data_IF_950501716784
#
_entry.id   IF_950501716784
#
_cell.length_a   1.000
_cell.length_b   1.000
_cell.length_c   1.000
_cell.angle_alpha   90.00
_cell.angle_beta   90.00
_cell.angle_gamma   90.00
#
_symmetry.space_group_name_H-M   'P 1'
#
loop_
_entity.id
_entity.type
_entity.pdbx_description
1 polymer ?
#
# COMPACT_ATOMS: atom_id res chain seq x y z
N UNK A 1 4.77 10.82 -11.26
CA UNK A 1 3.08 10.65 -11.17
C UNK A 1 2.72 11.27 -9.29
N UNK A 2 1.85 12.09 -9.29
CA UNK A 2 1.45 12.25 -7.73
C UNK A 2 0.86 11.29 -7.23
N UNK A 3 1.88 11.00 -5.60
CA UNK A 3 1.93 10.25 -4.68
C UNK A 3 0.50 10.67 -3.95
N UNK A 4 -0.51 9.25 -4.37
CA UNK A 4 -1.88 9.46 -3.53
C UNK A 4 -1.65 9.56 -2.07
N UNK A 5 -1.88 10.98 -1.36
CA UNK A 5 -2.14 11.42 -0.38
C UNK A 5 -2.73 10.52 0.52
N UNK A 6 -1.88 9.95 1.72
CA UNK A 6 -1.81 8.90 2.86
C UNK A 6 -3.86 9.19 3.06
N UNK A 7 -4.19 10.22 3.34
CA UNK A 7 -5.61 10.51 4.00
C UNK A 7 -6.86 9.93 2.95
N UNK A 8 -6.39 9.45 1.21
CA UNK A 8 -7.25 8.83 0.93
C UNK A 8 -7.58 7.21 1.07
N UNK A 9 -6.16 7.05 1.75
CA UNK A 9 -6.29 6.01 2.49
C UNK A 9 -7.31 5.41 3.32
N UNK A 10 -7.98 6.51 4.12
CA UNK A 10 -8.94 6.52 5.12
C UNK A 10 -10.00 6.26 4.97
N UNK A 11 -10.00 6.29 3.58
CA UNK A 11 -11.88 6.24 3.14
C UNK A 11 -12.15 5.06 2.62
N UNK A 12 -10.89 4.13 2.41
CA UNK A 12 -11.51 2.60 1.68
C UNK A 12 -11.79 1.64 2.62
N UNK A 13 -12.52 0.92 2.21
CA UNK A 13 -13.08 0.24 3.44
C UNK A 13 -11.97 -1.43 3.19
N UNK A 14 -12.25 -2.66 4.27
CA UNK A 14 -10.83 -2.92 4.73
C UNK A 14 -11.18 -4.21 3.19
N UNK A 15 -12.14 -4.91 2.68
CA UNK A 15 -11.70 -5.28 1.43
C UNK A 15 -11.44 -4.63 -0.08
N UNK A 16 -11.39 -3.49 -0.03
CA UNK A 16 -10.92 -2.38 -1.25
C UNK A 16 -9.75 -2.37 -0.91
N UNK A 17 -9.08 -2.28 0.66
CA UNK A 17 -7.56 -2.54 0.57
C UNK A 17 -6.98 -3.60 0.63
N UNK A 18 -7.53 -4.76 0.74
CA UNK A 18 -6.92 -6.14 0.28
C UNK A 18 -6.96 -6.46 -1.41
N UNK A 19 -8.32 -6.08 -2.05
CA UNK A 19 -7.99 -5.91 -3.35
C UNK A 19 -7.22 -5.03 -3.74
N UNK A 20 -6.67 -3.48 -3.55
CA UNK A 20 -5.81 -3.10 -4.05
C UNK A 20 -4.31 -3.47 -3.58
N UNK A 21 -4.10 -4.38 -2.52
CA UNK A 21 -3.03 -4.57 -2.01
C UNK A 21 -2.45 -6.33 -2.90
N UNK A 22 -3.33 -6.86 -3.84
CA UNK A 22 -3.10 -7.77 -4.55
C UNK A 22 -2.80 -7.49 -5.75
N UNK A 23 -3.61 -6.79 -6.36
CA UNK A 23 -3.44 -5.78 -7.60
C UNK A 23 -1.59 -4.86 -7.50
N UNK A 24 -1.54 -4.13 -6.63
CA UNK A 24 -0.11 -3.61 -6.81
C UNK A 24 0.79 -4.76 -6.06
N UNK A 25 0.34 -5.88 -5.57
CA UNK A 25 1.38 -7.09 -5.97
C UNK A 25 1.99 -7.12 -6.98
N UNK A 26 0.95 -7.61 -8.09
CA UNK A 26 1.05 -8.25 -9.28
C UNK A 26 1.74 -6.94 -10.09
N UNK A 27 1.21 -5.59 -10.09
CA UNK A 27 1.90 -4.63 -10.81
C UNK A 27 3.49 -4.42 -10.88
N UNK A 28 3.39 -4.75 -8.99
CA UNK A 28 4.88 -4.33 -8.70
C UNK A 28 6.15 -5.97 -9.51
N UNK A 29 5.47 -7.16 -9.40
CA UNK A 29 6.27 -7.99 -10.32
C UNK A 29 6.21 -8.06 -11.66
N UNK A 30 5.09 -7.89 -11.80
CA UNK A 30 5.43 -7.48 -13.81
C UNK A 30 6.22 -5.77 -13.93
N UNK A 31 6.17 -5.23 -13.10
CA UNK A 31 7.29 -4.26 -13.46
C UNK A 31 8.87 -4.20 -12.83
N UNK A 32 9.53 -5.77 -12.12
CA UNK A 32 10.59 -6.20 -11.76
C UNK A 32 10.78 -7.18 -13.47
N UNK A 33 9.86 -7.90 -13.69
CA UNK A 33 10.08 -8.76 -14.67
C UNK A 33 10.58 -7.68 -16.14
N UNK A 34 9.62 -6.85 -16.05
CA UNK A 34 10.08 -5.67 -17.31
C UNK A 34 11.66 -5.11 -17.38
N UNK A 35 11.75 -4.93 -15.84
CA UNK A 35 13.65 -4.42 -15.58
C UNK A 35 14.21 -5.29 -15.59
N UNK A 36 13.98 -6.13 -15.61
CA UNK A 36 15.09 -7.72 -15.41
C UNK A 36 15.08 -7.61 -16.89
N UNK A 37 14.57 -7.60 -18.02
CA UNK A 37 14.39 -7.73 -19.46
C UNK A 37 14.97 -6.52 -20.10
N UNK A 38 15.75 -5.38 -19.36
CA UNK A 38 16.53 -4.62 -19.89
C UNK A 38 15.68 -3.65 -20.87
N UNK A 39 14.34 -4.23 -21.23
CA UNK A 39 13.52 -2.63 -21.99
C UNK A 39 12.24 -1.33 -20.93
N UNK A 40 12.61 -1.75 -19.43
CA UNK A 40 11.74 -0.58 -18.79
C UNK A 40 12.82 0.20 -18.39
N UNK A 41 12.84 1.47 -18.65
CA UNK A 41 13.55 2.90 -18.18
C UNK A 41 12.69 3.10 -17.18
N UNK A 42 11.64 2.71 -16.14
CA UNK A 42 11.23 3.62 -15.07
C UNK A 42 11.21 2.97 -13.62
N UNK A 43 12.33 3.48 -12.94
CA UNK A 43 12.58 2.74 -11.56
C UNK A 43 11.60 3.50 -11.23
N UNK A 44 11.43 4.70 -11.30
CA UNK A 44 10.48 5.61 -10.53
C UNK A 44 9.49 4.98 -10.04
N UNK A 45 8.31 4.02 -10.97
CA UNK A 45 7.23 3.26 -11.26
C UNK A 45 7.47 2.35 -10.15
N UNK A 46 8.84 1.90 -9.81
CA UNK A 46 8.74 0.61 -8.86
C UNK A 46 8.95 1.32 -7.34
N UNK A 47 9.68 2.56 -7.34
CA UNK A 47 9.50 3.46 -6.75
C UNK A 47 8.34 3.42 -5.58
N UNK A 48 7.19 4.19 -6.42
CA UNK A 48 6.11 4.65 -6.16
C UNK A 48 5.02 3.53 -5.71
N UNK A 49 5.23 2.47 -6.17
CA UNK A 49 3.88 1.20 -6.36
C UNK A 49 4.68 0.37 -5.21
N UNK A 50 5.77 0.44 -4.76
CA UNK A 50 6.13 0.08 -3.16
C UNK A 50 6.08 1.10 -1.89
N UNK A 51 6.12 1.84 -2.77
CA UNK A 51 5.43 3.14 -1.51
C UNK A 51 4.08 3.10 -1.14
N UNK A 52 3.23 3.03 -1.95
CA UNK A 52 2.06 2.54 -2.20
C UNK A 52 1.37 1.70 -1.43
N UNK A 53 2.12 -0.10 -1.94
CA UNK A 53 2.18 -0.78 -1.10
C UNK A 53 2.24 -0.75 0.43
N UNK A 54 3.52 -0.28 0.82
CA UNK A 54 4.00 -0.44 2.50
C UNK A 54 2.80 1.16 2.87
N UNK A 55 2.29 1.81 2.23
CA UNK A 55 1.31 2.82 3.32
C UNK A 55 -0.03 1.75 3.42
N UNK A 56 -0.29 0.92 2.26
CA UNK A 56 -1.67 0.08 2.54
C UNK A 56 -1.21 -0.85 3.46
N UNK A 57 -0.32 -1.30 3.79
CA UNK A 57 0.05 -2.55 4.96
C UNK A 57 0.27 -2.08 5.64
N UNK A 58 0.30 -0.95 5.61
CA UNK A 58 0.84 0.17 7.37
C UNK A 58 -0.79 0.48 8.27
N UNK A 59 -1.38 1.00 7.45
CA UNK A 59 -3.04 1.06 7.27
C UNK A 59 -3.69 0.03 7.66
N UNK A 60 -3.60 -0.91 6.90
CA UNK A 60 -4.18 -2.64 7.26
C UNK A 60 -3.70 -3.14 8.48
N UNK A 61 -2.37 -2.88 9.02
CA UNK A 61 -2.05 -3.39 9.98
C UNK A 61 -2.53 -2.05 11.51
N UNK A 62 -2.49 -0.43 11.39
CA UNK A 62 -3.33 0.14 12.38
C UNK A 62 -4.79 -0.73 12.68
N UNK A 63 -5.34 -0.72 11.57
CA UNK A 63 -6.95 -1.48 11.85
C UNK A 63 -6.64 -2.42 12.19
N UNK A 64 -5.95 -3.61 12.22
CA UNK A 64 -5.81 -4.61 12.96
C UNK A 64 -5.66 -4.51 14.39
N UNK A 65 -4.82 -3.36 14.25
CA UNK A 65 -3.76 -3.35 16.01
C UNK A 65 -4.95 -2.61 16.88
N UNK A 66 -5.66 -1.86 16.26
CA UNK A 66 -6.88 -1.00 17.02
C UNK A 66 -8.14 -1.93 17.64
N UNK A 67 -8.37 -3.07 17.38
CA UNK A 67 -9.27 -3.92 18.76
C UNK A 67 -8.54 -3.84 20.25
N UNK A 68 -7.23 -3.84 20.30
CA UNK A 68 -6.65 -3.69 21.56
C UNK A 68 -6.09 -2.39 22.71
N UNK A 69 -6.62 -1.29 21.64
CA UNK A 69 -6.17 0.14 22.42
C UNK A 69 -8.15 1.09 22.68
N UNK A 70 -8.78 0.04 23.30
CA UNK A 70 -10.55 0.73 23.57
C UNK A 70 -10.20 0.38 25.08
N UNK A 71 -9.42 0.83 26.24
CA UNK A 71 -9.64 1.30 27.64
C UNK A 71 -8.31 1.62 28.35
N UNK A 72 -7.83 2.42 28.09
CA UNK A 72 -7.08 3.21 29.05
C UNK A 72 -8.10 4.91 29.30
N UNK A 73 -9.17 5.12 29.71
CA UNK A 73 -9.21 6.44 29.94
C UNK A 73 -8.77 6.86 31.81
N UNK A 74 -7.50 7.27 31.47
CA UNK A 74 -6.85 7.89 32.41
C UNK A 74 -7.41 8.88 32.91
N UNK A 75 -8.25 8.88 34.05
CA UNK A 75 -8.64 9.59 35.01
C UNK A 75 -8.15 10.16 35.39
#
# INVERSE_FOLDING_TARGET
MSLPKYDVLKNLSSSEIEEKILVLKKELLYLRIQNANFSNKSPHLIKSTKHQLAQLLTFQRQNYQTPLKKGVKKK
#
